data_IF_910166346812
#
_entry.id   IF_910166346812
#
_cell.length_a   1.000
_cell.length_b   1.000
_cell.length_c   1.000
_cell.angle_alpha   90.00
_cell.angle_beta   90.00
_cell.angle_gamma   90.00
#
_symmetry.space_group_name_H-M   'P 1'
#
loop_
_entity.id
_entity.type
_entity.pdbx_description
1 polymer ?
#
# COMPACT_ATOMS: atom_id res chain seq x y z
N UNK A 1 31.69 5.15 -7.11
CA UNK A 1 30.35 5.15 -6.41
C UNK A 1 30.72 3.87 -5.35
N UNK A 2 30.37 3.08 -4.49
CA UNK A 2 30.79 2.49 -3.70
C UNK A 2 29.66 0.94 -4.51
N UNK A 3 30.39 0.44 -5.37
CA UNK A 3 29.47 -0.83 -6.09
C UNK A 3 28.45 -1.43 -4.92
N UNK A 4 29.05 -2.22 -3.54
CA UNK A 4 28.46 -2.72 -2.48
C UNK A 4 27.09 -1.61 -1.95
N UNK A 5 27.34 -0.30 -2.03
CA UNK A 5 26.25 0.20 -1.46
C UNK A 5 24.61 0.26 -2.18
N UNK A 6 24.94 0.12 -3.80
CA UNK A 6 24.33 0.33 -5.04
C UNK A 6 23.59 -1.40 -4.88
N UNK A 7 24.87 -2.52 -4.55
CA UNK A 7 24.40 -3.88 -4.38
C UNK A 7 23.28 -4.30 -3.30
N UNK A 8 23.53 -4.02 -2.42
CA UNK A 8 22.81 -3.38 -0.84
C UNK A 8 21.44 -3.08 -1.32
N UNK A 9 21.37 -1.96 -1.78
CA UNK A 9 19.86 -1.12 -2.33
C UNK A 9 19.18 -2.37 -3.12
N UNK A 10 19.86 -2.62 -3.84
CA UNK A 10 19.26 -3.75 -5.23
C UNK A 10 18.86 -5.13 -4.05
N UNK A 11 19.45 -5.37 -3.17
CA UNK A 11 19.12 -6.70 -2.47
C UNK A 11 17.79 -6.16 -2.29
N UNK A 12 17.73 -5.08 -1.13
CA UNK A 12 16.52 -4.61 -0.21
C UNK A 12 15.01 -4.81 -1.31
N UNK A 13 15.54 -4.13 -2.54
CA UNK A 13 14.46 -3.97 -3.94
C UNK A 13 14.23 -5.92 -4.01
N UNK A 14 15.07 -6.67 -3.92
CA UNK A 14 14.66 -7.52 -4.53
C UNK A 14 13.85 -8.61 -3.14
N UNK A 15 13.80 -8.50 -2.46
CA UNK A 15 13.80 -9.24 -0.60
C UNK A 15 11.98 -8.34 -0.71
N UNK A 16 11.88 -7.03 -0.99
CA UNK A 16 10.58 -6.18 -0.66
C UNK A 16 9.81 -6.11 -1.87
N UNK A 17 9.87 -5.96 -3.11
CA UNK A 17 9.44 -5.53 -4.40
C UNK A 17 8.38 -7.01 -4.40
N UNK A 18 8.42 -8.10 -4.40
CA UNK A 18 7.95 -9.35 -4.12
C UNK A 18 6.09 -9.31 -4.08
N UNK A 19 5.70 -9.97 -4.89
CA UNK A 19 4.17 -10.27 -4.35
C UNK A 19 3.96 -10.57 -3.15
N UNK A 20 4.58 -11.20 -2.16
CA UNK A 20 4.69 -11.77 -1.05
C UNK A 20 6.35 -11.78 -0.68
N UNK A 21 6.25 -10.25 -0.13
CA UNK A 21 8.09 -9.99 0.27
C UNK A 21 7.69 -10.71 1.94
N UNK A 22 7.21 -11.59 2.62
CA UNK A 22 6.97 -12.39 3.75
C UNK A 22 7.17 -13.22 3.87
N UNK A 23 7.48 -14.19 2.56
CA UNK A 23 7.64 -15.28 2.32
C UNK A 23 9.08 -15.70 2.34
N UNK A 24 9.82 -16.51 2.86
CA UNK A 24 11.22 -16.86 2.85
C UNK A 24 11.71 -16.55 1.27
N UNK A 25 12.75 -15.45 1.09
CA UNK A 25 13.93 -16.12 -0.04
C UNK A 25 15.36 -16.54 0.27
N UNK A 26 15.80 -17.25 -0.01
CA UNK A 26 17.14 -18.30 -0.02
C UNK A 26 17.95 -17.07 -0.34
N UNK A 27 18.97 -17.06 0.34
CA UNK A 27 20.17 -16.50 0.01
C UNK A 27 21.04 -17.17 -1.58
N UNK A 28 20.66 -17.92 -1.52
CA UNK A 28 20.75 -18.77 -3.41
C UNK A 28 20.10 -18.20 -4.44
N UNK A 29 18.69 -18.26 -4.43
CA UNK A 29 17.95 -17.15 -5.05
C UNK A 29 18.57 -15.65 -5.15
N UNK A 30 18.43 -14.93 -3.96
CA UNK A 30 19.31 -13.62 -4.40
C UNK A 30 20.40 -13.74 -5.16
N UNK A 31 21.38 -14.44 -4.62
CA UNK A 31 22.71 -14.52 -5.69
C UNK A 31 22.60 -14.52 -7.19
N UNK A 32 21.61 -15.32 -7.46
CA UNK A 32 21.14 -15.88 -9.22
C UNK A 32 20.66 -14.53 -9.30
N UNK A 33 19.49 -14.10 -8.46
CA UNK A 33 19.23 -12.75 -9.30
C UNK A 33 19.64 -11.42 -9.60
N UNK A 34 20.59 -11.44 -8.34
CA UNK A 34 22.05 -10.40 -8.38
C UNK A 34 23.12 -10.67 -9.42
N UNK A 35 23.22 -11.69 -9.99
CA UNK A 35 24.92 -12.06 -10.32
C UNK A 35 25.67 -12.19 -8.82
N UNK A 36 25.68 -12.66 -8.18
CA UNK A 36 26.73 -12.80 -6.87
C UNK A 36 26.82 -13.94 -6.24
N UNK A 37 28.29 -13.84 -5.82
CA UNK A 37 28.71 -15.81 -5.31
C UNK A 37 27.84 -15.59 -4.18
N UNK A 38 27.11 -16.62 -3.46
CA UNK A 38 26.43 -17.33 -2.75
C UNK A 38 27.39 -16.54 -1.25
N UNK A 39 28.70 -16.53 -0.79
CA UNK A 39 29.21 -15.88 -0.08
C UNK A 39 28.86 -13.91 0.13
N UNK A 40 29.08 -13.82 -1.01
CA UNK A 40 28.40 -12.02 -0.86
C UNK A 40 26.92 -11.99 -0.68
N UNK A 41 26.11 -12.61 -1.33
CA UNK A 41 25.06 -12.37 -1.19
C UNK A 41 24.78 -12.75 0.70
N UNK A 42 25.15 -13.82 0.90
CA UNK A 42 24.28 -13.98 3.08
C UNK A 42 25.25 -12.70 3.05
N UNK A 43 26.76 -12.62 3.27
CA UNK A 43 27.14 -11.45 4.05
C UNK A 43 26.19 -9.95 3.70
N UNK A 44 25.87 -9.62 2.68
CA UNK A 44 25.04 -8.79 2.40
C UNK A 44 23.12 -8.83 2.96
N UNK A 45 22.76 -9.84 2.97
CA UNK A 45 21.61 -10.04 3.59
C UNK A 45 21.83 -10.22 5.25
N UNK A 46 22.88 -10.72 5.82
CA UNK A 46 23.27 -10.32 7.01
C UNK A 46 23.45 -8.60 7.80
N UNK A 47 23.59 -7.98 6.43
CA UNK A 47 24.04 -6.55 6.67
C UNK A 47 22.50 -5.77 6.78
N UNK A 48 21.69 -6.11 5.86
CA UNK A 48 20.37 -5.50 5.82
C UNK A 48 19.73 -6.53 7.16
N UNK A 49 19.46 -7.51 7.83
CA UNK A 49 19.09 -7.87 8.83
C UNK A 49 19.38 -7.07 10.03
N UNK A 50 21.00 -6.77 10.10
CA UNK A 50 21.36 -6.01 11.49
C UNK A 50 20.65 -4.68 11.42
N UNK A 51 20.41 -4.23 9.84
CA UNK A 51 19.93 -2.66 8.84
C UNK A 51 18.28 -2.60 9.57
N UNK A 52 17.76 -4.22 9.56
CA UNK A 52 16.26 -4.03 10.04
C UNK A 52 15.32 -4.03 8.52
N UNK A 53 15.99 -4.35 7.50
CA UNK A 53 15.75 -3.91 6.08
C UNK A 53 15.64 -5.54 5.87
N UNK A 54 15.98 -6.44 6.05
CA UNK A 54 15.59 -7.46 6.30
C UNK A 54 15.21 -8.28 7.36
N UNK A 55 14.78 -9.63 7.67
CA UNK A 55 14.75 -10.16 8.32
C UNK A 55 15.02 -11.98 8.37
N UNK A 56 16.07 -13.01 9.44
CA UNK A 56 15.57 -13.75 8.73
C UNK A 56 14.50 -14.84 9.59
N UNK A 57 14.21 -15.10 8.31
CA UNK A 57 12.81 -16.38 8.06
C UNK A 57 13.62 -17.73 9.08
N UNK A 58 12.85 -18.85 9.61
CA UNK A 58 13.34 -19.80 10.39
C UNK A 58 13.82 -20.76 9.58
N UNK A 59 13.90 -20.71 8.36
CA UNK A 59 14.96 -21.82 7.71
C UNK A 59 16.30 -21.37 7.64
N UNK A 60 17.52 -21.94 7.39
CA UNK A 60 18.70 -21.31 7.28
C UNK A 60 19.15 -20.65 5.72
N UNK A 61 19.53 -19.65 5.98
CA UNK A 61 19.48 -19.32 4.92
C UNK A 61 18.30 -18.10 4.06
N UNK A 62 17.42 -17.93 4.80
CA UNK A 62 16.25 -17.18 4.11
C UNK A 62 15.82 -16.36 5.00
N UNK A 63 15.88 -14.98 3.93
CA UNK A 63 15.30 -14.23 4.64
C UNK A 63 14.06 -13.42 4.44
N UNK A 64 13.18 -12.45 4.72
CA UNK A 64 11.95 -11.69 4.46
C UNK A 64 12.38 -10.36 4.71
N UNK A 65 10.98 -9.50 4.57
CA UNK A 65 10.94 -7.90 4.46
C UNK A 65 11.70 -8.02 5.83
N UNK A 66 12.02 -6.68 6.27
CA UNK A 66 12.28 -6.43 7.78
C UNK A 66 11.23 -4.90 7.69
N UNK A 67 11.03 -4.89 8.98
CA UNK A 67 10.02 -3.91 9.30
C UNK A 67 10.54 -2.20 9.04
N UNK A 68 11.68 -1.98 8.90
CA UNK A 68 12.38 -1.10 8.33
C UNK A 68 12.16 -0.64 6.72
N UNK A 69 11.94 -1.73 6.13
CA UNK A 69 11.79 -1.24 4.87
C UNK A 69 10.33 -1.41 4.31
N UNK A 70 9.45 -1.69 5.38
CA UNK A 70 7.92 -1.45 5.40
C UNK A 70 7.96 -0.09 5.59
N UNK A 71 8.36 0.19 6.55
CA UNK A 71 8.05 1.87 7.25
C UNK A 71 8.44 2.69 6.38
N UNK A 72 9.95 2.41 5.87
CA UNK A 72 10.14 3.31 4.96
C UNK A 72 9.52 3.30 3.45
N UNK A 73 8.74 2.25 3.09
CA UNK A 73 7.74 2.31 2.08
C UNK A 73 6.10 2.79 2.62
N UNK A 74 5.78 2.71 3.92
CA UNK A 74 4.85 3.48 4.19
C UNK A 74 4.68 4.72 4.16
N UNK A 75 6.34 5.60 5.05
CA UNK A 75 6.54 7.34 5.30
C UNK A 75 6.29 7.52 3.51
N UNK A 76 6.78 6.81 2.49
CA UNK A 76 6.89 7.62 1.28
C UNK A 76 5.33 7.56 0.70
N UNK A 77 4.60 6.63 0.75
CA UNK A 77 3.41 6.64 0.28
C UNK A 77 2.52 7.42 1.08
N UNK A 78 2.54 7.94 2.23
CA UNK A 78 1.84 8.49 2.94
C UNK A 78 1.31 9.73 2.77
N UNK A 79 1.99 10.94 2.27
CA UNK A 79 1.57 11.68 1.36
C UNK A 79 -0.01 11.72 0.23
N UNK A 80 0.01 10.30 -0.63
CA UNK A 80 -1.19 10.26 -1.74
C UNK A 80 -1.24 9.23 -1.11
N UNK A 81 -1.83 8.71 -0.20
CA UNK A 81 -2.43 7.25 0.29
C UNK A 81 -3.76 7.25 0.21
N UNK A 82 -4.56 8.34 0.89
CA UNK A 82 -5.83 8.74 1.11
C UNK A 82 -6.50 8.84 -0.55
N UNK A 83 -6.09 9.42 -1.32
CA UNK A 83 -6.20 10.19 -2.30
C UNK A 83 -6.21 8.79 -3.61
N UNK A 84 -4.63 8.65 -3.45
CA UNK A 84 -4.72 7.35 -4.62
C UNK A 84 -5.77 6.11 -4.44
N UNK A 85 -6.39 5.57 -2.73
CA UNK A 85 -7.01 4.92 -2.68
C UNK A 85 -8.30 5.11 -3.38
N UNK A 86 -8.99 6.41 -2.51
CA UNK A 86 -9.98 6.73 -3.62
C UNK A 86 -10.36 6.45 -4.87
N UNK A 87 -9.24 7.41 -5.46
CA UNK A 87 -9.40 7.51 -7.15
C UNK A 87 -9.45 6.50 -7.69
N UNK A 88 -8.34 5.23 -7.08
CA UNK A 88 -8.72 3.84 -7.80
C UNK A 88 -9.79 3.39 -7.32
N UNK A 89 -10.70 3.20 -6.21
CA UNK A 89 -11.20 2.58 -5.83
C UNK A 89 -12.68 3.26 -6.56
N UNK A 90 -12.81 4.54 -6.73
CA UNK A 90 -13.95 4.97 -7.62
C UNK A 90 -13.88 4.33 -8.99
N UNK A 91 -12.55 4.83 -9.67
CA UNK A 91 -12.50 3.81 -10.84
C UNK A 91 -12.99 2.30 -10.90
N UNK A 92 -12.69 1.69 -9.72
CA UNK A 92 -12.76 0.34 -9.36
C UNK A 92 -14.49 -0.13 -9.56
N UNK A 93 -15.39 1.02 -8.51
CA UNK A 93 -16.51 1.03 -8.29
C UNK A 93 -17.31 1.26 -9.81
N UNK A 94 -17.14 2.53 -10.62
CA UNK A 94 -17.63 2.48 -11.89
C UNK A 94 -17.34 1.14 -13.11
N UNK A 95 -16.15 0.78 -12.83
CA UNK A 95 -15.97 -0.02 -14.33
C UNK A 95 -16.29 -1.67 -13.63
N UNK A 96 -16.53 -2.26 -12.58
CA UNK A 96 -16.85 -3.11 -11.63
C UNK A 96 -15.26 -3.94 -11.93
N UNK A 97 -14.54 -3.35 -12.65
CA UNK A 97 -12.94 -4.64 -13.36
C UNK A 97 -11.92 -4.25 -12.26
N UNK A 98 -10.75 -4.52 -12.26
CA UNK A 98 -9.10 -4.60 -11.50
C UNK A 98 -8.49 -3.45 -12.06
N UNK A 99 -8.59 -2.34 -10.82
CA UNK A 99 -7.55 -0.81 -11.00
C UNK A 99 -6.45 -1.36 -10.91
N UNK A 100 -5.60 -1.39 -11.17
CA UNK A 100 -3.87 -1.47 -11.17
C UNK A 100 -3.49 -0.49 -10.91
N UNK A 101 -2.01 0.75 -10.31
CA UNK A 101 -1.01 1.38 -10.34
C UNK A 101 0.31 0.72 -10.76
N UNK A 102 1.22 0.63 -11.72
CA UNK A 102 2.47 0.13 -12.12
C UNK A 102 2.99 1.31 -12.12
N UNK A 103 4.49 0.83 -12.08
CA UNK A 103 6.14 1.82 -11.51
C UNK A 103 7.07 1.11 -12.61
N UNK A 104 7.57 2.05 -13.25
CA UNK A 104 8.74 1.34 -13.78
C UNK A 104 9.60 0.99 -12.77
N UNK A 105 10.03 -0.05 -13.37
CA UNK A 105 11.46 -0.80 -12.69
C UNK A 105 12.69 -1.33 -13.55
N UNK A 106 13.76 -1.69 -13.14
CA UNK A 106 14.44 -2.61 -13.65
C UNK A 106 13.96 -4.39 -14.54
N UNK A 107 13.56 -4.08 -15.84
CA UNK A 107 12.42 -5.23 -16.71
C UNK A 107 11.84 -5.21 -16.59
N UNK A 108 11.18 -4.28 -16.31
CA UNK A 108 9.61 -3.78 -16.50
C UNK A 108 8.68 -2.98 -15.93
N UNK A 109 7.30 -3.19 -15.62
CA UNK A 109 6.48 -2.73 -14.78
C UNK A 109 5.84 -3.27 -13.41
N UNK A 110 6.34 -2.75 -12.26
CA UNK A 110 5.58 -3.41 -10.90
C UNK A 110 4.34 -2.83 -10.39
N UNK A 111 3.73 -3.42 -10.20
CA UNK A 111 2.46 -3.25 -9.47
C UNK A 111 2.79 -2.47 -8.18
N UNK A 112 2.36 -1.42 -7.58
CA UNK A 112 2.62 -0.73 -6.35
C UNK A 112 1.08 -0.75 -5.41
N UNK A 113 0.11 -0.12 -6.52
CA UNK A 113 -1.53 -0.70 -5.66
C UNK A 113 -2.08 -1.66 -6.89
N UNK A 114 -3.34 -1.78 -5.79
CA UNK A 114 -4.65 -2.42 -6.61
C UNK A 114 -5.57 -2.37 -6.21
N UNK A 115 -6.99 -2.78 -6.66
CA UNK A 115 -8.47 -2.58 -5.92
C UNK A 115 -8.52 -3.59 -6.87
N UNK A 116 -9.01 -4.99 -6.46
CA UNK A 116 -9.66 -5.98 -7.49
C UNK A 116 -10.82 -5.93 -7.45
N UNK A 117 -10.94 -6.11 -9.01
CA UNK A 117 -12.83 -6.49 -8.80
C UNK A 117 -13.64 -7.86 -8.24
N UNK A 118 -14.60 -7.24 -7.78
CA UNK A 118 -15.23 -8.39 -7.27
C UNK A 118 -16.35 -9.60 -8.09
N UNK A 119 -15.88 -9.37 -9.28
CA UNK A 119 -16.74 -10.52 -10.09
C UNK A 119 -16.03 -11.71 -9.98
N UNK A 120 -16.17 -13.24 -9.38
CA UNK A 120 -15.66 -13.96 -10.03
C UNK A 120 -14.69 -14.42 -11.06
N UNK A 121 -15.06 -13.72 -11.84
CA UNK A 121 -13.83 -14.24 -13.23
C UNK A 121 -13.97 -12.54 -13.32
N UNK A 122 -12.57 -12.16 -13.47
CA UNK A 122 -11.78 -11.41 -13.77
C UNK A 122 -10.14 -11.32 -13.52
N UNK A 123 -10.21 -10.50 -14.44
CA UNK A 123 -8.05 -10.16 -14.55
C UNK A 123 -7.44 -9.48 -13.83
N UNK A 124 -6.48 -10.26 -12.80
CA UNK A 124 -5.88 -10.30 -11.37
C UNK A 124 -5.14 -8.96 -11.89
N UNK A 125 -4.32 -8.30 -10.86
CA UNK A 125 -3.24 -7.32 -10.80
C UNK A 125 -2.74 -7.26 -9.27
N UNK A 126 -2.33 -8.53 -9.09
CA UNK A 126 -1.49 -8.23 -7.60
C UNK A 126 -0.03 -7.09 -7.09
N UNK A 127 -0.28 -6.49 -5.90
CA UNK A 127 0.74 -5.80 -5.83
C UNK A 127 1.87 -6.23 -5.53
N UNK A 128 3.47 -5.86 -6.10
CA UNK A 128 4.45 -6.46 -5.98
C UNK A 128 4.66 -7.62 -7.49
N UNK A 129 3.81 -7.46 -8.23
CA UNK A 129 3.65 -8.06 -9.81
C UNK A 129 4.47 -7.24 -10.52
N UNK A 130 5.41 -8.38 -11.28
CA UNK A 130 6.37 -8.13 -12.47
C UNK A 130 5.47 -8.05 -13.58
N UNK A 131 5.14 -7.21 -14.56
CA UNK A 131 4.90 -7.33 -15.32
C UNK A 131 6.19 -7.07 -16.74
N UNK A 132 6.34 -8.15 -17.39
CA UNK A 132 7.51 -8.07 -18.37
C UNK A 132 7.06 -7.70 -19.80
N UNK A 133 5.85 -8.84 -20.08
CA UNK A 133 5.46 -8.16 -21.39
C UNK A 133 5.11 -7.29 -22.10
N UNK A 134 5.86 -7.15 -23.54
CA UNK A 134 6.53 -5.61 -24.22
C UNK A 134 5.45 -5.14 -24.94
N UNK A 135 4.14 -6.48 -24.77
CA UNK A 135 2.71 -5.77 -25.62
C UNK A 135 1.94 -5.38 -24.89
N UNK A 136 2.20 -5.47 -23.45
CA UNK A 136 1.47 -4.98 -22.46
C UNK A 136 0.85 -3.25 -22.26
N UNK A 137 -0.37 -2.89 -22.73
CA UNK A 137 -0.64 -1.68 -22.49
C UNK A 137 0.22 -0.30 -21.18
N UNK A 138 0.28 -1.37 -20.48
CA UNK A 138 0.80 -0.68 -19.30
C UNK A 138 2.09 -0.93 -19.02
N UNK A 139 3.35 -1.51 -19.92
CA UNK A 139 4.62 -1.96 -20.44
C UNK A 139 4.67 -0.43 -21.29
N UNK A 140 3.67 -0.54 -22.61
CA UNK A 140 3.81 0.54 -23.39
C UNK A 140 3.82 2.08 -23.01
N UNK A 141 2.95 2.23 -22.10
CA UNK A 141 2.43 3.22 -21.94
C UNK A 141 3.67 4.26 -20.95
N UNK A 142 4.78 3.44 -20.75
CA UNK A 142 5.75 4.00 -19.91
C UNK A 142 6.78 4.66 -20.92
N UNK A 143 7.42 5.98 -20.43
CA UNK A 143 8.49 6.57 -21.51
C UNK A 143 9.67 5.50 -21.45
N UNK A 144 10.32 6.08 -22.63
CA UNK A 144 11.77 5.20 -23.27
C UNK A 144 11.15 4.42 -23.91
N UNK A 145 10.27 3.49 -23.61
CA UNK A 145 10.01 2.08 -24.87
C UNK A 145 9.68 2.66 -26.46
N UNK A 146 9.08 3.52 -26.14
CA UNK A 146 8.62 4.28 -27.76
C UNK A 146 9.30 4.69 -28.91
N UNK A 147 10.66 4.71 -28.25
CA UNK A 147 11.63 5.36 -29.31
C UNK A 147 12.59 4.87 -30.37
N UNK A 148 12.27 3.53 -30.50
CA UNK A 148 12.38 2.46 -31.74
C UNK A 148 12.20 2.15 -33.12
N UNK A 149 10.92 2.95 -33.28
CA UNK A 149 9.98 2.65 -34.29
C UNK A 149 9.83 4.80 -34.56
N UNK A 150 11.07 4.94 -35.29
CA UNK A 150 11.49 6.56 -36.24
C UNK A 150 10.41 7.39 -36.25
N UNK A 151 10.22 8.53 -35.67
CA UNK A 151 10.34 9.24 -36.06
C UNK A 151 10.46 10.67 -34.68
N UNK A 152 11.63 11.57 -34.92
CA UNK A 152 12.01 12.79 -34.01
C UNK A 152 11.08 13.99 -34.25
N UNK A 153 9.89 14.16 -33.32
CA UNK A 153 8.96 15.09 -33.84
C UNK A 153 8.04 15.26 -32.89
N UNK A 154 8.67 16.21 -32.09
CA UNK A 154 7.48 17.32 -31.50
C UNK A 154 7.43 17.47 -29.66
N UNK A 155 8.28 16.81 -29.34
CA UNK A 155 7.69 17.89 -27.33
C UNK A 155 7.31 18.70 -27.76
N UNK A 156 5.76 18.81 -27.99
CA UNK A 156 4.42 19.58 -27.54
C UNK A 156 4.02 19.12 -26.72
N UNK A 157 3.83 20.13 -25.56
CA UNK A 157 2.70 20.19 -24.12
C UNK A 157 1.96 20.11 -24.81
N UNK A 158 0.64 19.21 -25.38
CA UNK A 158 -0.25 19.26 -25.83
C UNK A 158 -1.52 18.00 -25.03
N UNK A 159 -2.21 18.52 -24.43
CA UNK A 159 -3.18 17.60 -23.19
C UNK A 159 -3.99 16.31 -23.34
N UNK A 160 -3.47 15.58 -24.72
CA UNK A 160 -4.36 14.34 -24.93
C UNK A 160 -3.78 13.24 -24.54
N UNK A 161 -3.63 12.87 -23.79
CA UNK A 161 -3.40 11.75 -22.53
C UNK A 161 -3.77 10.77 -23.27
N UNK A 162 -2.51 10.01 -24.02
CA UNK A 162 -2.86 8.75 -24.72
C UNK A 162 -3.01 7.76 -24.34
N UNK A 163 -4.17 7.16 -24.13
CA UNK A 163 -4.80 5.91 -23.42
C UNK A 163 -4.33 4.76 -24.80
N UNK A 164 -3.54 3.96 -24.08
CA UNK A 164 -3.06 2.63 -24.69
C UNK A 164 -3.96 1.52 -24.22
N UNK A 165 -4.15 0.65 -25.07
CA UNK A 165 -5.09 -1.14 -24.71
C UNK A 165 -4.10 -1.59 -25.57
N UNK A 166 -4.35 -3.28 -24.80
CA UNK A 166 -3.72 -4.10 -25.61
C UNK A 166 -4.65 -5.54 -24.77
N UNK A 167 -4.50 -6.53 -25.47
CA UNK A 167 -5.31 -8.04 -25.65
C UNK A 167 -4.09 -8.93 -25.47
N UNK A 168 -3.92 -9.51 -23.89
CA UNK A 168 -2.86 -10.10 -23.67
C UNK A 168 -3.97 -11.88 -22.61
N UNK A 169 -3.83 -13.12 -23.74
CA UNK A 169 -4.77 -13.39 -23.23
C UNK A 169 -6.00 -13.57 -23.27
N UNK A 170 -7.12 -14.36 -22.49
CA UNK A 170 -8.26 -13.67 -22.32
C UNK A 170 -8.27 -12.32 -21.32
N UNK A 171 -7.39 -11.04 -21.21
CA UNK A 171 -7.17 -10.52 -20.88
C UNK A 171 -7.22 -9.13 -21.35
N UNK A 172 -8.09 -7.78 -21.43
CA UNK A 172 -7.64 -6.06 -22.31
C UNK A 172 -7.30 -5.79 -20.72
N UNK A 173 -6.05 -4.81 -21.23
CA UNK A 173 -5.58 -3.90 -19.72
C UNK A 173 -5.90 -2.28 -21.21
N UNK A 174 -6.06 -1.32 -20.05
CA UNK A 174 -6.65 0.07 -20.65
C UNK A 174 -5.80 1.04 -19.70
N UNK A 175 -5.13 1.53 -20.71
CA UNK A 175 -3.62 2.12 -19.29
C UNK A 175 -3.52 3.58 -19.90
N UNK A 176 -2.87 4.25 -19.00
CA UNK A 176 -2.51 5.80 -19.12
C UNK A 176 -1.26 6.18 -18.02
N UNK A 177 -0.48 7.32 -18.51
CA UNK A 177 0.46 7.32 -18.06
C UNK A 177 0.53 8.36 -16.61
N UNK A 178 0.90 8.28 -15.65
CA UNK A 178 0.15 9.42 -14.81
C UNK A 178 1.83 10.40 -14.76
N UNK A 179 1.56 11.79 -14.61
CA UNK A 179 2.68 12.33 -14.62
C UNK A 179 2.48 13.32 -13.49
N UNK A 180 3.92 13.59 -12.77
CA UNK A 180 4.43 13.99 -11.68
C UNK A 180 4.31 15.45 -12.14
N UNK A 181 4.42 16.17 -10.91
CA UNK A 181 4.57 17.69 -11.24
C UNK A 181 5.75 18.87 -12.08
N UNK A 182 6.35 17.98 -12.00
CA UNK A 182 7.70 18.02 -13.05
C UNK A 182 7.73 17.46 -14.28
N UNK A 183 6.55 16.57 -14.75
CA UNK A 183 6.34 16.54 -16.61
C UNK A 183 6.95 15.22 -16.62
N UNK A 184 7.29 14.35 -15.78
CA UNK A 184 7.92 13.08 -16.14
C UNK A 184 7.10 12.05 -15.14
N UNK A 185 6.64 10.95 -15.91
CA UNK A 185 5.76 9.76 -15.88
C UNK A 185 6.43 8.99 -14.77
N UNK A 186 5.67 9.17 -13.55
CA UNK A 186 5.51 8.98 -11.95
C UNK A 186 5.32 7.20 -12.06
N UNK A 187 4.00 6.98 -12.65
CA UNK A 187 3.41 5.58 -12.84
C UNK A 187 2.38 4.99 -14.41
N UNK A 188 1.93 4.21 -14.27
CA UNK A 188 0.62 3.74 -15.10
C UNK A 188 -0.45 3.46 -14.59
N UNK A 189 -1.60 3.90 -14.69
CA UNK A 189 -2.78 3.50 -14.11
C UNK A 189 -3.32 2.83 -15.06
N UNK A 190 -3.70 1.53 -14.72
CA UNK A 190 -4.81 0.67 -15.48
C UNK A 190 -5.88 0.35 -15.08
N UNK A 191 -6.81 -0.43 -16.09
CA UNK A 191 -7.75 -1.21 -15.42
C UNK A 191 -7.85 -2.65 -16.10
N UNK A 192 -7.84 -3.59 -15.95
CA UNK A 192 -7.53 -5.19 -16.69
C UNK A 192 -9.42 -5.02 -16.58
N UNK A 193 -9.71 -6.07 -17.43
CA UNK A 193 -10.58 -6.43 -17.70
C UNK A 193 -10.82 -7.53 -18.49
N UNK A 194 -11.72 -9.07 -18.12
CA UNK A 194 -12.06 -10.04 -19.47
C UNK A 194 -12.28 -9.59 -20.48
N UNK A 195 -12.04 -9.90 -22.09
CA UNK A 195 -12.06 -9.96 -22.99
C UNK A 195 -13.40 -9.82 -23.54
N UNK A 196 -14.36 -10.69 -22.23
CA UNK A 196 -15.73 -10.77 -23.02
C UNK A 196 -16.87 -9.72 -22.13
N UNK A 197 -15.87 -9.20 -21.64
CA UNK A 197 -16.80 -8.04 -20.79
C UNK A 197 -16.27 -6.72 -21.57
N UNK A 198 -15.33 -6.31 -22.29
CA UNK A 198 -14.96 -5.55 -23.06
C UNK A 198 -15.78 -4.89 -24.27
N UNK A 199 -16.27 -4.88 -24.70
CA UNK A 199 -17.20 -4.53 -25.77
C UNK A 199 -18.53 -3.54 -24.67
N UNK A 200 -18.60 -4.01 -23.53
CA UNK A 200 -19.98 -3.34 -22.73
C UNK A 200 -19.50 -2.60 -21.63
N UNK A 201 -17.81 -2.63 -21.57
CA UNK A 201 -17.43 -2.00 -20.15
C UNK A 201 -16.06 -1.11 -20.82
N UNK A 202 -15.40 -0.76 -22.30
CA UNK A 202 -14.45 -0.22 -23.15
C UNK A 202 -14.73 1.21 -22.03
N UNK A 203 -15.73 1.96 -22.50
CA UNK A 203 -15.60 3.30 -22.85
C UNK A 203 -15.90 4.14 -21.04
N UNK A 204 -16.47 2.96 -20.68
CA UNK A 204 -16.76 3.22 -18.92
C UNK A 204 -15.12 3.39 -18.56
N UNK A 205 -14.71 1.82 -18.67
CA UNK A 205 -13.42 1.77 -18.34
C UNK A 205 -12.40 2.81 -18.75
N UNK A 206 -12.53 3.77 -20.18
CA UNK A 206 -11.38 4.92 -20.56
C UNK A 206 -11.99 5.82 -19.57
N UNK A 207 -13.26 6.44 -19.40
CA UNK A 207 -13.52 7.18 -18.49
C UNK A 207 -12.92 7.07 -17.13
N UNK A 208 -13.53 6.36 -16.73
CA UNK A 208 -12.63 5.96 -15.33
C UNK A 208 -10.84 6.35 -15.00
N UNK A 209 -10.02 5.48 -16.19
CA UNK A 209 -9.01 5.43 -15.66
C UNK A 209 -8.59 7.53 -15.51
N UNK A 210 -9.06 7.76 -17.09
CA UNK A 210 -8.51 8.82 -17.10
C UNK A 210 -8.98 10.07 -16.00
N UNK A 211 -10.07 9.95 -15.33
CA UNK A 211 -11.01 10.46 -14.10
C UNK A 211 -9.66 10.32 -12.75
N UNK A 212 -9.37 9.18 -12.88
CA UNK A 212 -8.93 8.23 -11.83
C UNK A 212 -7.32 9.37 -11.99
N UNK A 213 -6.71 8.93 -13.12
CA UNK A 213 -5.80 9.72 -13.69
C UNK A 213 -5.38 11.36 -12.93
N UNK A 214 -6.29 11.96 -13.07
CA UNK A 214 -6.54 13.09 -13.48
C UNK A 214 -6.54 13.83 -11.54
N UNK A 215 -7.67 13.03 -10.93
CA UNK A 215 -7.43 12.78 -9.41
C UNK A 215 -6.22 12.69 -9.14
N UNK A 216 -5.30 11.71 -9.15
CA UNK A 216 -4.22 11.45 -9.15
C UNK A 216 -3.06 12.87 -8.95
N UNK A 217 -2.97 13.21 -10.22
CA UNK A 217 -1.94 13.93 -10.62
C UNK A 217 -2.51 15.26 -10.26
N UNK A 218 -3.37 15.69 -9.72
CA UNK A 218 -4.05 16.84 -8.90
C UNK A 218 -3.58 16.78 -7.67
N UNK A 219 -3.51 15.72 -7.01
CA UNK A 219 -3.17 15.55 -5.53
C UNK A 219 -1.46 15.60 -5.41
N UNK A 220 -1.01 15.12 -6.70
CA UNK A 220 0.64 15.04 -6.67
C UNK A 220 1.26 16.72 -6.68
N UNK A 221 0.44 17.45 -7.36
CA UNK A 221 0.36 18.84 -7.65
C UNK A 221 0.40 19.82 -5.75
N UNK A 222 -0.51 19.25 -5.20
CA UNK A 222 -1.12 19.80 -4.18
C UNK A 222 0.29 19.50 -3.29
N UNK A 223 0.63 18.00 -3.06
CA UNK A 223 1.59 17.39 -2.28
C UNK A 223 2.87 18.28 -2.26
N UNK A 224 3.49 18.69 -3.69
CA UNK A 224 4.49 19.23 -3.92
C UNK A 224 4.36 20.74 -3.66
N UNK A 225 3.32 21.18 -3.34
CA UNK A 225 3.05 22.63 -3.12
C UNK A 225 2.95 22.71 -1.70
N UNK A 226 2.77 21.59 -0.69
CA UNK A 226 2.97 21.75 0.40
C UNK A 226 4.41 21.20 0.86
N UNK A 227 5.60 22.73 1.06
CA UNK A 227 6.81 22.45 1.39
C UNK A 227 6.39 21.82 2.99
N UNK A 228 7.42 20.57 2.96
CA UNK A 228 7.42 20.24 4.83
C UNK A 228 8.28 21.15 4.95
N UNK A 229 8.27 21.75 6.18
CA UNK A 229 9.54 22.35 6.51
C UNK A 229 10.21 20.79 7.32
N UNK A 230 12.07 21.37 7.21
CA UNK A 230 12.72 20.49 7.29
C UNK A 230 12.23 20.14 8.31
N UNK A 231 11.83 18.74 8.60
CA UNK A 231 11.66 18.13 10.14
C UNK A 231 12.99 17.50 10.89
N UNK A 232 12.95 18.41 11.74
CA UNK A 232 14.48 18.06 12.94
C UNK A 232 14.23 16.55 12.99
N UNK A 233 14.32 15.49 12.07
CA UNK A 233 15.20 14.34 12.40
C UNK A 233 16.24 14.91 12.93
N UNK A 234 16.24 14.60 14.21
CA UNK A 234 17.60 14.49 15.51
C UNK A 234 18.59 13.79 15.02
N UNK A 235 19.42 14.16 14.27
CA UNK A 235 20.31 13.28 13.76
C UNK A 235 21.13 13.27 15.54
N UNK A 236 21.02 12.10 15.82
CA UNK A 236 21.66 11.58 17.43
C UNK A 236 23.32 11.43 17.18
N UNK A 237 23.54 12.33 16.61
CA UNK A 237 25.18 12.32 16.52
C UNK A 237 26.24 11.10 16.32
N UNK A 238 25.28 10.33 16.17
CA UNK A 238 25.73 9.23 15.73
C UNK A 238 26.20 8.91 14.50
N UNK A 239 27.66 8.76 13.98
CA UNK A 239 28.20 8.25 13.13
C UNK A 239 27.94 7.26 12.55
N UNK A 240 26.69 6.54 11.33
CA UNK A 240 26.77 5.97 10.83
C UNK A 240 27.45 4.73 10.71
N UNK A 241 27.20 3.13 10.79
CA UNK A 241 28.39 2.41 11.25
C UNK A 241 28.98 2.10 9.85
N UNK A 242 27.78 1.97 8.49
CA UNK A 242 28.54 1.53 7.72
C UNK A 242 27.72 2.62 6.69
N UNK A 243 28.37 2.33 4.91
CA UNK A 243 27.91 2.99 3.90
C UNK A 243 26.55 2.89 3.99
N UNK A 244 26.33 1.36 3.76
CA UNK A 244 24.96 1.11 3.89
C UNK A 244 23.87 1.55 4.56
N UNK A 245 24.24 2.03 5.92
CA UNK A 245 23.61 2.36 6.97
C UNK A 245 23.04 4.11 6.46
N UNK A 246 24.21 4.66 6.22
CA UNK A 246 24.18 6.25 5.76
C UNK A 246 23.49 6.16 4.70
N UNK A 247 23.42 5.45 3.52
CA UNK A 247 22.04 5.35 2.67
C UNK A 247 21.07 5.26 2.93
N UNK A 248 20.58 4.50 3.61
CA UNK A 248 19.42 4.22 4.26
C UNK A 248 18.62 5.72 5.10
N UNK A 249 19.59 6.39 6.16
CA UNK A 249 19.19 7.41 6.53
C UNK A 249 18.57 8.35 5.81
N UNK A 250 19.45 8.08 4.24
CA UNK A 250 19.42 9.21 3.18
C UNK A 250 18.26 8.95 2.21
N UNK A 251 17.36 7.78 2.78
CA UNK A 251 16.68 7.26 2.10
C UNK A 251 15.53 7.44 2.70
N UNK A 252 15.43 7.44 4.52
CA UNK A 252 14.52 7.53 5.40
C UNK A 252 13.74 9.30 5.29
N UNK A 253 14.86 9.99 5.20
CA UNK A 253 14.51 11.59 5.08
C UNK A 253 14.30 11.85 3.71
N UNK A 254 14.31 11.15 2.75
CA UNK A 254 13.63 11.49 1.14
C UNK A 254 11.98 10.86 1.39
N UNK A 255 12.06 9.61 2.18
CA UNK A 255 10.69 9.28 2.06
C UNK A 255 9.89 10.30 2.99
N UNK A 256 10.16 11.46 3.69
CA UNK A 256 9.17 12.39 4.42
C UNK A 256 8.95 13.71 3.52
N UNK A 257 9.91 13.20 2.51
CA UNK A 257 9.55 14.66 1.27
C UNK A 257 10.74 14.59 0.38
N UNK A 258 10.65 15.67 -0.45
CA UNK A 258 12.04 15.93 -1.64
C UNK A 258 12.79 17.06 -1.03
N UNK A 259 14.31 17.01 -0.92
CA UNK A 259 15.39 17.57 -0.74
C UNK A 259 16.15 17.64 -1.67
N UNK A 260 17.18 19.02 -1.22
CA UNK A 260 18.52 18.82 -1.81
C UNK A 260 19.59 18.57 -1.40
N UNK A 261 20.69 18.53 -1.32
CA UNK A 261 21.85 17.54 -1.03
C UNK A 261 22.13 18.48 0.04
N UNK A 262 21.96 19.72 0.10
CA UNK A 262 22.59 20.30 1.90
C UNK A 262 20.78 20.33 2.59
N UNK A 263 20.23 20.63 2.23
CA UNK A 263 19.44 19.77 3.55
C UNK A 263 19.14 18.49 3.89
N UNK A 264 19.76 17.51 2.50
CA UNK A 264 19.92 15.84 3.49
C UNK A 264 20.70 16.02 3.94
N UNK A 265 21.95 16.86 4.18
CA UNK A 265 23.34 17.17 4.53
C UNK A 265 22.91 17.47 5.97
N UNK A 266 22.29 18.21 6.37
CA UNK A 266 22.12 18.83 7.65
C UNK A 266 20.87 17.90 8.52
N UNK A 267 19.91 17.92 7.92
CA UNK A 267 18.83 16.31 8.48
C UNK A 267 19.39 15.30 8.95
N UNK A 268 20.57 14.55 7.72
CA UNK A 268 21.17 13.33 8.42
C UNK A 268 22.56 13.50 9.21
N UNK A 269 22.86 14.62 9.45
CA UNK A 269 24.31 15.09 9.62
C UNK A 269 25.86 14.37 9.26
N UNK A 270 25.44 13.91 7.72
CA UNK A 270 26.35 13.22 6.87
C UNK A 270 27.35 14.99 6.00
N UNK A 271 28.06 14.65 5.56
CA UNK A 271 29.20 15.96 4.83
C UNK A 271 28.31 15.65 3.38
N UNK A 272 28.07 16.77 2.82
CA UNK A 272 27.36 17.25 1.70
C UNK A 272 27.61 16.43 0.37
N UNK A 273 29.57 16.17 0.17
CA UNK A 273 30.09 15.43 -0.48
C UNK A 273 29.68 14.02 -0.31
N UNK A 274 29.86 13.48 0.99
CA UNK A 274 29.38 12.23 1.31
C UNK A 274 27.34 11.35 0.92
N UNK A 275 26.33 12.57 1.19
CA UNK A 275 25.34 12.89 0.18
C UNK A 275 25.15 12.94 -0.95
N UNK A 276 25.74 13.51 -1.42
CA UNK A 276 25.65 13.78 -3.32
C UNK A 276 26.14 11.92 -3.59
N UNK A 277 27.38 11.03 -3.15
CA UNK A 277 27.74 9.82 -3.58
C UNK A 277 26.60 9.16 -2.87
N UNK A 278 26.12 9.28 -1.81
CA UNK A 278 24.97 8.24 -1.43
C UNK A 278 23.85 8.19 -2.59
N UNK A 279 23.46 9.82 -2.79
CA UNK A 279 22.14 9.61 -3.39
C UNK A 279 22.41 9.41 -5.23
N UNK A 280 24.15 9.34 -5.92
CA UNK A 280 23.66 9.06 -6.59
C UNK A 280 24.21 7.30 -6.84
N UNK A 281 24.64 6.94 -5.90
CA UNK A 281 24.25 5.53 -5.76
C UNK A 281 22.89 4.46 -5.42
N UNK A 282 21.92 5.69 -4.81
CA UNK A 282 20.53 5.29 -4.61
C UNK A 282 20.02 5.70 -5.88
N UNK A 283 20.32 6.72 -6.59
CA UNK A 283 19.86 6.64 -8.04
C UNK A 283 20.13 5.58 -9.07
N UNK A 284 21.49 4.91 -8.87
CA UNK A 284 21.87 3.68 -9.85
C UNK A 284 21.02 2.66 -9.31
N UNK A 285 20.65 2.88 -8.22
CA UNK A 285 19.70 1.38 -7.69
C UNK A 285 18.00 1.77 -7.98
N UNK A 286 17.69 2.68 -8.81
CA UNK A 286 16.42 3.05 -9.03
C UNK A 286 15.74 3.58 -7.67
N UNK A 287 16.15 3.90 -6.67
CA UNK A 287 15.75 4.20 -5.43
C UNK A 287 15.14 5.24 -5.11
N UNK A 288 16.40 6.68 -5.68
CA UNK A 288 15.53 8.07 -5.61
C UNK A 288 15.50 8.61 -7.03
N UNK A 289 15.06 9.63 -7.38
CA UNK A 289 14.51 10.24 -8.82
C UNK A 289 14.97 11.55 -8.33
N UNK A 290 15.58 12.27 -9.48
CA UNK A 290 15.71 13.84 -8.91
C UNK A 290 14.84 14.57 -9.76
N UNK A 291 14.51 15.41 -9.32
CA UNK A 291 13.75 16.79 -10.01
C UNK A 291 14.20 17.27 -11.46
N UNK A 292 13.33 17.52 -12.65
CA UNK A 292 13.34 18.17 -14.11
C UNK A 292 14.83 19.51 -14.03
N UNK A 293 15.04 20.00 -12.71
CA UNK A 293 16.26 21.14 -12.71
C UNK A 293 17.34 19.89 -12.27
N UNK A 294 17.36 18.76 -11.50
CA UNK A 294 18.26 18.27 -10.80
C UNK A 294 19.12 18.85 -9.00
N UNK A 295 17.77 19.61 -8.64
CA UNK A 295 18.71 20.63 -7.66
C UNK A 295 18.15 19.71 -6.01
N UNK A 296 16.86 18.88 -6.47
CA UNK A 296 15.67 18.31 -5.24
C UNK A 296 15.68 16.85 -5.88
N UNK A 297 15.90 16.06 -4.76
CA UNK A 297 15.58 14.66 -4.56
C UNK A 297 14.67 14.01 -4.21
N UNK A 298 14.04 13.03 -4.38
CA UNK A 298 12.57 12.04 -3.97
C UNK A 298 13.02 10.96 -3.74
N UNK A 299 12.32 9.97 -3.20
CA UNK A 299 11.77 8.31 -2.91
C UNK A 299 11.67 8.25 -4.72
N UNK A 300 11.79 7.32 -5.30
CA UNK A 300 11.62 6.68 -6.45
C UNK A 300 10.04 6.02 -6.18
N UNK A 301 8.75 5.97 -6.82
CA UNK A 301 7.57 5.12 -6.54
C UNK A 301 8.02 3.88 -6.46
N UNK A 302 8.47 2.77 -6.76
CA UNK A 302 8.66 1.26 -6.49
C UNK A 302 8.66 0.97 -5.34
N UNK A 303 9.01 1.89 -4.64
CA UNK A 303 9.26 1.60 -2.67
C UNK A 303 7.84 1.87 -2.20
N UNK A 304 7.03 2.77 -2.99
CA UNK A 304 5.55 2.71 -2.33
C UNK A 304 5.02 1.36 -2.09
N UNK A 305 5.17 0.61 -2.83
CA UNK A 305 4.17 -0.76 -2.60
C UNK A 305 4.60 -1.62 -1.92
N UNK A 306 5.58 -1.79 -1.13
CA UNK A 306 6.39 -2.84 -0.06
C UNK A 306 5.19 -3.23 1.04
N UNK A 307 4.93 -1.68 2.07
CA UNK A 307 4.04 -1.95 2.81
C UNK A 307 3.12 -2.83 2.61
N UNK A 308 2.19 -2.22 1.13
CA UNK A 308 0.99 -2.93 0.80
C UNK A 308 1.39 -4.13 0.31
N UNK A 309 2.16 -5.00 -0.40
CA UNK A 309 2.53 -6.01 -0.89
C UNK A 309 2.68 -7.14 1.06
N UNK A 310 3.11 -6.18 1.95
CA UNK A 310 3.61 -7.15 3.19
C UNK A 310 2.47 -7.13 4.05
N UNK A 311 1.26 -6.13 3.63
CA UNK A 311 0.51 -6.05 5.03
C UNK A 311 -0.42 -7.31 5.16
N UNK A 312 -1.32 -7.88 3.75
CA UNK A 312 -2.10 -9.23 4.36
C UNK A 312 -1.19 -10.25 4.85
N UNK A 313 -0.27 -10.41 4.25
CA UNK A 313 0.25 -12.15 4.72
C UNK A 313 0.66 -11.89 5.97
N UNK A 314 0.80 -10.35 6.62
CA UNK A 314 1.40 -10.11 7.70
C UNK A 314 0.31 -10.27 9.01
N UNK A 315 -0.81 -9.76 8.34
CA UNK A 315 -2.18 -9.70 9.45
C UNK A 315 -2.05 -10.95 9.12
N UNK A 316 -2.38 -11.86 8.71
CA UNK A 316 -2.77 -13.67 8.56
C UNK A 316 -2.08 -14.29 9.41
N UNK A 317 -0.02 -14.11 9.62
CA UNK A 317 0.53 -14.48 9.89
C UNK A 317 0.36 -14.49 11.27
N UNK A 318 0.60 -12.96 11.83
CA UNK A 318 1.43 -12.94 12.96
C UNK A 318 0.02 -11.84 13.87
N UNK A 319 -0.76 -11.45 13.41
CA UNK A 319 -1.98 -10.97 14.00
C UNK A 319 -3.12 -12.09 14.65
N UNK A 320 -3.20 -13.16 13.89
CA UNK A 320 -4.01 -13.94 14.32
C UNK A 320 -3.92 -14.53 15.95
N UNK A 321 -2.64 -14.57 16.70
CA UNK A 321 -2.56 -15.16 18.05
C UNK A 321 -3.08 -13.59 18.82
N UNK A 322 -3.19 -12.48 18.40
CA UNK A 322 -3.82 -11.25 18.70
C UNK A 322 -5.04 -11.65 19.29
N UNK A 323 -5.78 -11.88 17.80
CA UNK A 323 -6.84 -11.60 17.88
C UNK A 323 -7.46 -12.74 19.06
N UNK A 324 -6.78 -13.85 18.68
CA UNK A 324 -7.28 -15.21 19.54
C UNK A 324 -7.27 -14.53 21.30
N UNK A 325 -5.94 -14.02 21.72
CA UNK A 325 -5.63 -13.93 23.10
C UNK A 325 -6.94 -13.04 23.44
N UNK A 326 -7.32 -11.90 22.35
CA UNK A 326 -8.02 -10.63 22.82
C UNK A 326 -9.88 -11.14 23.05
N UNK A 327 -9.78 -12.00 22.24
CA UNK A 327 -11.39 -13.54 21.59
C UNK A 327 -11.37 -13.53 23.62
N UNK A 328 -10.48 -14.26 24.22
CA UNK A 328 -10.73 -15.10 25.32
C UNK A 328 -10.90 -14.68 26.27
N UNK A 329 -9.72 -13.40 26.22
CA UNK A 329 -9.97 -12.33 27.68
C UNK A 329 -11.28 -12.10 27.74
N UNK A 330 -11.73 -11.26 26.74
CA UNK A 330 -12.97 -10.51 26.53
C UNK A 330 -14.36 -11.95 26.19
N UNK A 331 -14.20 -13.37 26.45
CA UNK A 331 -15.01 -14.22 25.91
C UNK A 331 -15.89 -13.71 24.60
N UNK A 332 -15.72 -13.51 23.90
CA UNK A 332 -16.23 -12.55 22.59
C UNK A 332 -15.14 -13.06 21.27
N UNK A 333 -15.91 -12.71 20.16
CA UNK A 333 -15.33 -13.44 18.75
C UNK A 333 -14.74 -12.44 18.73
N UNK A 334 -13.34 -12.39 17.44
CA UNK A 334 -12.99 -11.69 17.15
C UNK A 334 -12.45 -11.39 15.77
N UNK A 335 -12.01 -10.34 14.96
CA UNK A 335 -12.33 -10.42 13.50
C UNK A 335 -11.31 -9.19 12.86
N UNK A 336 -10.38 -9.73 11.87
CA UNK A 336 -9.95 -7.99 11.46
C UNK A 336 -9.76 -8.25 9.91
N UNK A 337 -10.83 -7.12 9.64
CA UNK A 337 -11.60 -6.59 8.17
C UNK A 337 -10.66 -5.78 7.81
N UNK A 338 -10.72 -5.94 5.96
CA UNK A 338 -10.32 -5.15 5.62
C UNK A 338 -11.28 -4.75 4.03
N UNK A 339 -10.90 -3.71 3.80
CA UNK A 339 -11.51 -3.23 2.13
C UNK A 339 -10.94 -3.55 1.19
N UNK A 340 -11.56 -3.85 0.16
CA UNK A 340 -11.58 -4.44 -1.04
C UNK A 340 -12.80 -3.81 -2.04
N UNK A 341 -12.45 -2.37 -2.65
CA UNK A 341 -13.35 -2.08 -3.14
C UNK A 341 -14.42 -1.25 -1.86
N UNK A 342 -15.77 -1.17 -2.48
CA UNK A 342 -16.59 -1.12 -0.86
C UNK A 342 -17.54 -1.88 -0.80
N UNK A 343 -16.36 -3.11 -0.43
CA UNK A 343 -16.75 -4.35 0.21
C UNK A 343 -15.90 -4.49 1.58
N UNK A 344 -16.20 -4.89 2.67
CA UNK A 344 -15.16 -5.94 3.63
C UNK A 344 -15.41 -6.86 3.87
N UNK A 345 -13.63 -7.59 3.94
CA UNK A 345 -13.47 -8.84 4.24
C UNK A 345 -12.69 -9.47 5.24
N UNK A 346 -12.89 -10.30 5.68
CA UNK A 346 -12.07 -11.25 7.08
C UNK A 346 -11.04 -11.50 6.56
N UNK A 347 -9.98 -10.87 6.76
CA UNK A 347 -8.58 -11.69 7.04
C UNK A 347 -8.13 -12.50 7.86
N UNK A 348 -8.88 -12.16 9.48
CA UNK A 348 -8.71 -12.77 10.51
C UNK A 348 -9.91 -13.32 11.29
N UNK A 349 -9.85 -14.44 12.13
CA UNK A 349 -11.29 -14.48 12.87
C UNK A 349 -10.56 -15.69 14.26
N UNK A 350 -11.82 -15.17 15.22
CA UNK A 350 -11.83 -16.04 16.47
C UNK A 350 -13.55 -15.96 16.58
N UNK A 351 -14.06 -17.73 16.72
CA UNK A 351 -15.47 -17.29 16.31
C UNK A 351 -15.80 -18.29 17.58
N UNK A 352 -15.02 -18.56 18.45
CA UNK A 352 -15.77 -19.53 19.61
C UNK A 352 -15.76 -17.87 20.49
N UNK A 353 -17.16 -18.01 21.38
CA UNK A 353 -17.07 -16.86 22.80
C UNK A 353 -16.83 -18.17 23.91
N UNK A 354 -15.21 -18.01 23.89
CA UNK A 354 -14.94 -18.57 25.14
C UNK A 354 -15.92 -18.92 26.50
N UNK A 355 -16.15 -20.38 26.75
CA UNK A 355 -16.90 -20.55 28.00
C UNK A 355 -18.76 -20.40 27.79
N UNK A 356 -18.72 -19.85 26.86
CA UNK A 356 -20.47 -19.04 26.84
C UNK A 356 -21.33 -20.35 26.06
N UNK A 357 -20.19 -21.02 25.31
CA UNK A 357 -21.26 -22.24 24.25
C UNK A 357 -21.54 -22.18 22.60
N UNK A 358 -21.45 -20.46 22.91
CA UNK A 358 -21.76 -19.99 21.44
C UNK A 358 -20.72 -19.72 20.36
N UNK A 359 -21.17 -19.97 18.92
CA UNK A 359 -19.87 -19.81 18.12
C UNK A 359 -20.67 -19.09 16.93
N UNK A 360 -19.98 -17.94 16.14
CA UNK A 360 -19.86 -17.64 15.26
C UNK A 360 -20.07 -18.45 13.79
N UNK A 361 -20.93 -18.04 12.47
CA UNK A 361 -20.62 -18.61 11.20
C UNK A 361 -19.16 -18.13 10.72
N UNK A 362 -18.47 -18.88 9.72
CA UNK A 362 -17.16 -18.15 9.32
C UNK A 362 -17.17 -17.60 8.44
N UNK A 363 -16.30 -16.27 7.86
CA UNK A 363 -16.52 -15.05 7.48
C UNK A 363 -15.40 -15.18 6.91
N UNK A 364 -14.43 -15.25 7.08
CA UNK A 364 -12.98 -15.70 5.74
C UNK A 364 -13.65 -16.23 4.19
N UNK A 365 -13.52 -15.28 3.66
CA UNK A 365 -13.71 -15.48 1.79
C UNK A 365 -14.72 -14.95 1.77
N UNK A 366 -15.64 -14.08 2.44
CA UNK A 366 -17.06 -13.67 2.40
C UNK A 366 -17.22 -12.28 2.76
N UNK A 367 -17.37 -11.81 0.98
CA UNK A 367 -17.98 -10.00 0.95
C UNK A 367 -18.62 -9.67 1.64
N UNK A 368 -18.48 -8.39 2.45
CA UNK A 368 -19.77 -7.95 3.37
C UNK A 368 -20.33 -6.54 2.82
N UNK A 369 -21.23 -6.28 2.61
CA UNK A 369 -22.08 -4.79 1.99
C UNK A 369 -21.18 -3.63 3.37
N UNK A 370 -20.61 -2.58 2.97
CA UNK A 370 -20.16 -1.69 3.70
C UNK A 370 -21.36 -1.48 4.69
N UNK A 371 -22.35 -1.05 4.71
CA UNK A 371 -23.00 -0.80 5.57
C UNK A 371 -23.43 -1.67 6.50
N UNK A 372 -23.37 -2.87 6.17
CA UNK A 372 -23.88 -4.00 6.80
C UNK A 372 -22.70 -4.27 7.53
N UNK A 373 -21.56 -4.27 7.67
CA UNK A 373 -20.19 -4.54 8.22
C UNK A 373 -19.97 -4.14 9.24
N UNK A 374 -19.55 -4.64 10.56
CA UNK A 374 -19.55 -4.13 11.80
C UNK A 374 -17.72 -3.35 11.67
N UNK A 375 -16.78 -3.53 10.77
CA UNK A 375 -15.98 -2.33 10.60
C UNK A 375 -15.71 -1.68 9.44
N UNK A 376 -17.00 -1.75 8.88
CA UNK A 376 -17.39 -0.82 7.17
C UNK A 376 -16.94 1.07 7.85
N UNK A 377 -17.36 1.91 8.74
CA UNK A 377 -17.46 3.00 8.87
C UNK A 377 -16.20 2.85 9.43
N UNK A 378 -15.12 2.20 10.31
CA UNK A 378 -14.09 1.98 10.77
C UNK A 378 -13.25 2.40 9.48
N UNK A 379 -13.47 1.23 7.97
CA UNK A 379 -12.47 1.18 7.32
C UNK A 379 -12.33 2.24 6.61
N UNK A 380 -13.18 3.93 6.39
CA UNK A 380 -13.33 4.60 5.49
C UNK A 380 -13.01 6.10 6.53
N UNK A 381 -12.88 5.95 7.73
CA UNK A 381 -12.50 7.02 8.49
C UNK A 381 -11.59 8.43 7.62
N UNK A 382 -10.72 7.66 7.02
CA UNK A 382 -9.99 8.37 6.88
C UNK A 382 -10.16 9.36 5.49
N UNK A 383 -11.24 8.70 4.45
CA UNK A 383 -12.20 9.44 3.53
C UNK A 383 -12.56 10.79 3.86
N UNK A 384 -13.16 12.02 3.37
CA UNK A 384 -14.17 12.85 3.33
C UNK A 384 -15.16 12.37 3.39
N UNK A 385 -15.93 13.14 4.01
CA UNK A 385 -18.13 12.70 3.78
C UNK A 385 -18.12 12.85 2.18
N UNK A 386 -17.59 13.59 1.38
CA UNK A 386 -17.98 13.90 -0.23
C UNK A 386 -17.19 12.62 -0.89
N UNK A 387 -15.74 12.10 -0.43
CA UNK A 387 -15.17 10.87 -0.86
C UNK A 387 -16.26 9.81 -0.54
N UNK A 388 -16.65 9.69 0.80
CA UNK A 388 -17.52 8.42 1.09
C UNK A 388 -18.59 8.37 0.38
N UNK A 389 -19.60 9.38 0.16
CA UNK A 389 -20.52 9.61 -0.47
C UNK A 389 -20.96 9.53 -1.44
N UNK A 390 -19.46 9.98 -2.60
CA UNK A 390 -19.09 9.09 -3.60
C UNK A 390 -19.18 7.94 -4.01
N UNK A 391 -18.14 7.00 -3.05
CA UNK A 391 -18.24 5.87 -3.30
C UNK A 391 -19.68 5.23 -2.67
N UNK A 392 -20.22 5.93 -2.41
CA UNK A 392 -21.11 4.83 -1.27
C UNK A 392 -22.45 4.28 -2.61
N UNK A 393 -22.59 3.18 -2.76
CA UNK A 393 -23.25 2.15 -3.81
C UNK A 393 -24.78 2.99 -3.78
N UNK A 394 -25.00 2.98 -5.22
CA UNK A 394 -26.03 4.17 -5.32
C UNK A 394 -27.53 3.44 -5.27
N UNK A 395 -27.80 1.75 -4.94
CA UNK A 395 -28.40 1.15 -4.62
C UNK A 395 -29.29 1.78 -3.45
N UNK A 396 -28.65 2.17 -2.47
CA UNK A 396 -28.80 2.43 -1.17
C UNK A 396 -29.49 3.98 -1.06
N UNK A 397 -29.83 4.77 0.17
CA UNK A 397 -31.10 5.59 0.10
C UNK A 397 -30.15 6.68 0.71
N UNK A 398 -30.67 7.71 0.58
CA UNK A 398 -29.86 8.88 1.31
C UNK A 398 -29.64 8.79 2.54
N UNK A 399 -30.94 8.19 3.33
CA UNK A 399 -31.12 8.21 5.07
C UNK A 399 -29.95 7.01 5.42
N UNK A 400 -30.10 6.12 4.71
CA UNK A 400 -28.64 5.13 4.98
C UNK A 400 -27.23 5.78 4.86
N UNK A 401 -27.26 6.42 4.10
CA UNK A 401 -25.89 7.39 3.98
C UNK A 401 -25.53 8.46 4.93
N UNK A 402 -27.02 8.78 5.46
CA UNK A 402 -26.31 9.95 6.21
C UNK A 402 -26.29 9.08 7.58
N UNK A 403 -27.14 8.48 8.14
CA UNK A 403 -26.52 7.10 9.10
C UNK A 403 -24.90 6.65 8.65
N UNK A 404 -25.00 6.01 8.22
CA UNK A 404 -23.71 5.65 7.23
C UNK A 404 -22.36 6.87 7.86
N UNK A 405 -22.47 7.99 7.11
CA UNK A 405 -21.71 9.20 7.65
C UNK A 405 -21.31 9.69 9.39
N UNK A 406 -22.68 9.61 9.96
CA UNK A 406 -22.75 9.72 11.80
C UNK A 406 -21.81 8.89 12.42
N UNK A 407 -21.92 7.99 11.99
CA UNK A 407 -20.83 6.55 12.49
C UNK A 407 -19.86 6.25 12.25
N UNK A 408 -19.00 7.25 10.85
CA UNK A 408 -17.65 7.79 10.60
C UNK A 408 -17.62 8.72 11.44
N UNK A 409 -18.39 9.63 11.61
CA UNK A 409 -17.89 10.89 12.56
C UNK A 409 -17.61 9.99 13.52
N UNK A 410 -17.99 9.97 14.23
CA UNK A 410 -18.19 8.75 16.05
C UNK A 410 -16.74 8.08 15.94
N UNK A 411 -16.58 7.04 15.01
CA UNK A 411 -15.29 6.37 15.02
C UNK A 411 -14.22 7.31 14.78
N UNK A 412 -14.35 8.44 14.35
CA UNK A 412 -13.20 9.81 14.03
C UNK A 412 -13.30 10.32 15.31
N UNK A 413 -13.71 10.99 16.05
CA UNK A 413 -13.84 11.36 17.09
C UNK A 413 -13.24 10.71 18.44
N UNK A 414 -13.93 9.36 18.44
CA UNK A 414 -13.76 8.42 19.75
C UNK A 414 -12.84 7.56 19.17
N UNK A 415 -11.85 6.80 18.27
CA UNK A 415 -11.38 5.68 17.53
C UNK A 415 -11.56 4.57 17.74
N UNK A 416 -13.09 4.04 18.08
CA UNK A 416 -13.47 3.52 18.28
C UNK A 416 -15.03 3.72 17.93
N UNK A 417 -15.78 2.22 17.09
CA UNK A 417 -17.61 2.55 17.05
C UNK A 417 -18.00 1.12 17.80
N UNK A 418 -18.76 1.69 18.40
CA UNK A 418 -19.97 0.49 18.90
C UNK A 418 -21.47 0.48 17.96
N UNK A 419 -21.84 -0.52 17.53
CA UNK A 419 -23.14 -0.58 16.60
C UNK A 419 -23.62 -2.02 16.74
N UNK A 420 -24.72 -2.22 16.82
CA UNK A 420 -25.89 -3.36 16.59
C UNK A 420 -25.29 -4.02 15.38
N UNK A 421 -25.21 -5.12 15.24
CA UNK A 421 -24.76 -5.70 13.86
C UNK A 421 -26.51 -5.38 13.02
N UNK A 422 -26.30 -5.21 11.29
CA UNK A 422 -27.32 -5.34 10.74
C UNK A 422 -27.76 -6.38 9.95
N UNK A 423 -27.63 -7.39 10.09
CA UNK A 423 -28.23 -8.50 10.11
C UNK A 423 -28.68 -9.47 11.61
N UNK A 424 -28.35 -9.06 12.31
CA UNK A 424 -28.53 -9.90 13.89
C UNK A 424 -29.04 -8.52 15.11
N UNK A 425 -30.43 -8.61 14.95
CA UNK A 425 -30.36 -7.86 16.38
C UNK A 425 -30.27 -8.09 17.69
N UNK A 426 -29.32 -9.27 17.99
CA UNK A 426 -28.66 -9.95 19.40
C UNK A 426 -27.41 -9.78 19.37
N UNK A 427 -26.87 -9.19 18.19
CA UNK A 427 -25.41 -8.64 18.29
C UNK A 427 -24.99 -7.61 18.19
N UNK A 428 -23.82 -7.66 18.93
CA UNK A 428 -23.46 -5.91 19.14
C UNK A 428 -21.79 -6.23 18.61
N UNK A 429 -21.50 -5.02 17.38
CA UNK A 429 -19.87 -5.09 17.37
C UNK A 429 -18.59 -4.05 18.40
N UNK A 430 -17.91 -3.67 18.47
CA UNK A 430 -17.46 -2.95 18.71
C UNK A 430 -15.99 -2.68 17.64
N UNK A 431 -15.93 -2.05 16.65
CA UNK A 431 -14.43 -1.80 15.74
C UNK A 431 -13.57 -0.90 16.56
N UNK A 432 -12.27 -1.07 15.94
CA UNK A 432 -11.54 0.12 16.16
C UNK A 432 -10.50 -0.02 15.19
N UNK A 433 -9.65 1.24 14.26
CA UNK A 433 -9.10 1.44 13.39
C UNK A 433 -7.57 0.40 13.22
N UNK A 434 -7.20 -0.19 12.39
CA UNK A 434 -5.57 -0.41 12.64
C UNK A 434 -4.95 0.37 11.38
N UNK A 435 -3.52 0.92 11.64
CA UNK A 435 -3.31 1.76 10.77
C UNK A 435 -2.09 1.39 10.33
N UNK A 436 -1.47 0.97 8.99
CA UNK A 436 0.04 0.59 8.30
C UNK A 436 0.79 1.50 8.43
N UNK A 437 1.83 1.74 7.91
CA UNK A 437 3.10 2.09 8.39
C UNK A 437 3.34 3.70 7.27
N UNK A 438 2.00 3.81 6.90
CA UNK A 438 1.50 5.07 5.75
C UNK A 438 0.65 5.80 7.10
N UNK A 439 0.18 5.57 7.94
CA UNK A 439 -0.58 6.07 8.63
C UNK A 439 -2.21 6.37 8.70
N UNK A 440 -2.14 5.65 7.42
CA UNK A 440 -3.73 5.33 6.72
C UNK A 440 -4.19 3.72 7.68
N UNK A 441 -5.81 3.89 7.60
CA UNK A 441 -6.70 2.97 7.79
C UNK A 441 -6.34 1.74 7.19
N UNK A 442 -5.31 0.73 7.15
CA UNK A 442 -5.64 -0.70 6.46
C UNK A 442 -7.07 -1.65 6.78
N UNK A 443 -6.98 -1.65 8.16
CA UNK A 443 -7.81 -2.81 8.40
C UNK A 443 -8.71 -2.02 9.67
N UNK A 444 -9.76 -2.72 10.09
CA UNK A 444 -10.60 -2.86 11.50
C UNK A 444 -10.38 -3.67 11.78
N UNK A 445 -9.95 -3.99 13.39
CA UNK A 445 -10.38 -4.83 14.35
C UNK A 445 -11.66 -5.04 14.80
N UNK A 446 -12.64 -5.81 14.79
CA UNK A 446 -13.64 -5.93 15.63
C UNK A 446 -13.72 -7.18 16.93
N UNK A 447 -14.79 -6.50 17.68
CA UNK A 447 -14.91 -7.56 18.80
C UNK A 447 -16.22 -7.50 18.97
N UNK A 448 -17.48 -8.78 18.61
CA UNK A 448 -18.73 -9.16 18.62
C UNK A 448 -18.56 -9.89 19.78
N UNK A 449 -20.07 -9.62 20.46
CA UNK A 449 -20.35 -10.56 21.61
C UNK A 449 -22.19 -9.86 21.23
N UNK A 450 -23.11 -11.13 22.35
CA UNK A 450 -24.47 -10.62 22.37
C UNK A 450 -25.08 -9.54 22.82
N UNK A 451 -25.78 -9.02 22.89
CA UNK A 451 -26.49 -7.46 22.67
C UNK A 451 -26.19 -7.18 24.55
N UNK A 452 -26.55 -7.97 25.55
CA UNK A 452 -26.40 -8.16 26.97
C UNK A 452 -24.91 -7.65 27.29
N UNK A 453 -24.06 -9.01 26.73
CA UNK A 453 -22.66 -9.18 27.75
C UNK A 453 -21.83 -7.67 26.68
N UNK A 454 -22.36 -7.34 25.79
CA UNK A 454 -21.35 -6.17 25.07
C UNK A 454 -21.63 -5.01 25.82
N UNK A 455 -22.96 -4.87 25.96
CA UNK A 455 -23.58 -3.51 26.65
C UNK A 455 -23.13 -3.15 28.23
N UNK A 456 -23.14 -4.06 29.11
CA UNK A 456 -22.53 -4.64 30.33
C UNK A 456 -21.07 -4.29 30.61
N UNK A 457 -20.69 -4.46 29.58
CA UNK A 457 -19.02 -4.42 29.35
C UNK A 457 -18.51 -3.41 28.42
N UNK A 458 -19.11 -2.66 27.97
CA UNK A 458 -18.77 -1.87 26.90
C UNK A 458 -17.22 -1.30 26.96
N UNK A 459 -17.15 -0.50 27.86
CA UNK A 459 -15.95 0.15 28.37
C UNK A 459 -15.08 -0.74 28.42
N UNK A 460 -14.91 -1.85 29.03
CA UNK A 460 -13.73 -2.76 29.03
C UNK A 460 -13.39 -3.39 27.35
N UNK A 461 -14.21 -3.27 27.05
CA UNK A 461 -13.81 -4.04 25.59
C UNK A 461 -14.09 -2.63 24.12
N UNK A 462 -14.20 -1.48 24.66
CA UNK A 462 -13.87 -0.38 23.56
C UNK A 462 -12.21 -0.60 24.12
N UNK A 463 -11.68 -0.53 25.38
CA UNK A 463 -10.40 -0.63 25.66
C UNK A 463 -9.65 -1.70 24.95
N UNK A 464 -9.89 -2.80 25.08
CA UNK A 464 -9.81 -3.82 24.41
C UNK A 464 -9.44 -4.03 22.94
N UNK A 465 -10.54 -3.50 22.67
CA UNK A 465 -10.81 -2.88 20.74
C UNK A 465 -9.25 -1.96 20.38
N UNK A 466 -9.28 -1.21 21.11
CA UNK A 466 -7.98 -0.17 21.00
C UNK A 466 -7.01 -0.52 21.13
N UNK A 467 -6.62 -1.20 22.12
CA UNK A 467 -5.62 -1.90 22.49
C UNK A 467 -5.14 -2.98 21.39
N UNK A 468 -5.97 -3.99 20.72
CA UNK A 468 -5.89 -4.52 19.42
C UNK A 468 -5.36 -4.17 18.76
N UNK A 469 -6.09 -2.85 18.27
CA UNK A 469 -5.73 -2.20 17.07
C UNK A 469 -4.70 -1.72 17.10
N UNK A 470 -4.64 -1.49 17.93
CA UNK A 470 -2.44 -0.67 18.69
C UNK A 470 -1.65 -1.75 18.06
N UNK A 471 -2.05 -2.86 18.85
CA UNK A 471 -0.81 -4.30 18.95
C UNK A 471 -0.90 -4.41 17.35
N UNK A 472 -1.81 -4.64 16.84
CA UNK A 472 -1.97 -5.05 15.23
C UNK A 472 -1.32 -4.29 14.44
N UNK A 473 -1.52 -2.56 14.70
CA UNK A 473 -0.55 -1.43 13.81
C UNK A 473 0.94 -2.08 14.21
N UNK A 474 1.07 -2.04 14.94
CA UNK A 474 2.14 -2.08 15.81
C UNK A 474 3.78 -2.67 15.10
N UNK A 475 2.46 -4.34 14.57
CA UNK A 475 3.23 -5.43 13.78
C UNK A 475 3.45 -4.87 12.65
N UNK A 476 2.28 -3.91 11.69
CA UNK A 476 2.28 -3.03 10.29
C UNK A 476 4.21 -2.48 10.32
N UNK A 477 4.35 -1.59 11.12
CA UNK A 477 5.38 -0.96 10.92
C UNK A 477 5.09 0.01 11.95
#
# INVERSE_FOLDING_TARGET
>A
MSQRVVMGLKAVQAVAGRTDPTAPLAVGALAQELGLTLSRASRLLAELDEAGFAERSGGYGAYRVGSRAVRLSGRAAAPVARSLRYAMTLAGQLTGETVCLAVPVAGGMRVIASVESLWTLHAPAEVGELITDADSAIVRSAPGRNETSGQPGQSGHTGDTRLLESTIGMSVEIATPVFGPDGDCVAVLAVRLPTNRYGQNAQRSRHAVDTARRSIESTLVDVQGRQRPPGDVAADGVTPPSALEAAFRVLEHLAAGRDSVAGTARATGLRADRVQRLIDACRAAGMVVASADRTRYQLGWAVHGWHRAAFAPTIVERAKPLVAATANETRTCGFITVLKGMRSFTLVEELEMAGEGLRMAPWIGRPHPMIGSDGGPTLVMDLTAEEVAELFPTRHSKHELVQFLSRVREVVADGVLTMQAYDDAGIVSISAPVRDSSGFVAAAVCIVGTTSYMRDNARTFEEAARKLAADVSAILG
#
